data_IF_664189350095
#
_entry.id   IF_664189350095
#
_cell.length_a   1.000
_cell.length_b   1.000
_cell.length_c   1.000
_cell.angle_alpha   90.00
_cell.angle_beta   90.00
_cell.angle_gamma   90.00
#
_symmetry.space_group_name_H-M   'P 1'
#
loop_
_entity.id
_entity.type
_entity.pdbx_description
1 polymer ?
#
# COMPACT_ATOMS: atom_id res chain seq x y z
N UNK A 1 -6.00 11.25 -62.13
CA UNK A 1 -5.73 11.47 -60.58
C UNK A 1 -4.38 12.16 -60.29
N UNK A 2 -4.01 13.36 -60.35
CA UNK A 2 -4.37 14.11 -59.65
C UNK A 2 -3.92 13.58 -58.16
N UNK A 3 -3.03 14.36 -57.38
CA UNK A 3 -2.45 15.93 -56.91
C UNK A 3 -0.95 15.55 -56.80
N UNK A 4 -0.31 16.43 -56.74
CA UNK A 4 0.52 17.44 -56.64
C UNK A 4 0.70 18.04 -54.95
N UNK A 5 1.90 17.91 -54.60
CA UNK A 5 2.57 18.39 -53.56
C UNK A 5 3.46 19.82 -54.12
N UNK A 6 3.11 20.46 -53.00
CA UNK A 6 3.85 21.76 -53.12
C UNK A 6 3.19 22.45 -51.54
N UNK A 7 4.35 23.55 -51.06
CA UNK A 7 4.10 24.57 -50.61
C UNK A 7 4.36 24.26 -48.70
N UNK A 8 5.51 24.33 -48.20
CA UNK A 8 6.35 25.86 -48.26
C UNK A 8 5.61 26.23 -47.40
N UNK A 9 6.15 27.20 -46.16
CA UNK A 9 6.03 28.33 -45.06
C UNK A 9 6.71 28.46 -43.64
N UNK A 10 7.81 29.09 -43.50
CA UNK A 10 7.95 29.83 -42.35
C UNK A 10 7.05 30.64 -42.20
N UNK A 11 7.47 31.29 -40.55
CA UNK A 11 7.36 32.42 -39.89
C UNK A 11 7.00 31.81 -38.37
N UNK A 12 8.01 32.47 -37.48
CA UNK A 12 7.78 33.40 -36.66
C UNK A 12 6.71 33.35 -35.38
N UNK A 13 6.81 33.30 -33.94
CA UNK A 13 7.28 33.95 -33.21
C UNK A 13 7.25 33.79 -31.75
N UNK A 14 8.76 34.38 -30.86
CA UNK A 14 9.66 34.62 -29.51
C UNK A 14 8.49 33.70 -28.78
N UNK A 15 8.65 32.77 -27.72
CA UNK A 15 8.17 33.56 -26.66
C UNK A 15 9.37 33.07 -25.92
N UNK A 16 9.63 34.21 -24.98
CA UNK A 16 9.79 34.61 -24.15
C UNK A 16 10.67 33.17 -22.88
N UNK A 17 11.84 33.33 -22.57
CA UNK A 17 12.54 32.82 -21.76
C UNK A 17 12.03 33.17 -20.28
N UNK A 18 10.73 31.96 -19.94
CA UNK A 18 9.99 32.08 -18.69
C UNK A 18 11.11 31.50 -18.31
N UNK A 19 11.87 31.99 -17.14
CA UNK A 19 12.28 31.54 -15.71
C UNK A 19 11.47 30.53 -15.15
N UNK A 20 11.99 29.31 -15.04
CA UNK A 20 11.13 28.23 -14.67
C UNK A 20 12.13 28.76 -13.53
N UNK A 21 11.30 28.80 -12.42
CA UNK A 21 12.04 28.76 -10.79
C UNK A 21 11.87 27.14 -10.52
N UNK A 22 12.83 26.19 -10.86
CA UNK A 22 12.34 25.10 -10.20
C UNK A 22 11.61 24.79 -8.61
N UNK A 23 11.16 24.32 -8.68
CA UNK A 23 10.03 23.61 -6.89
C UNK A 23 11.63 23.12 -6.47
N UNK A 24 12.22 22.73 -6.88
CA UNK A 24 13.63 22.45 -5.32
C UNK A 24 14.46 23.74 -5.53
N UNK A 25 14.50 23.76 -4.54
CA UNK A 25 14.81 25.07 -4.05
C UNK A 25 15.51 23.95 -2.00
N UNK A 26 15.84 22.86 -2.44
CA UNK A 26 15.98 21.79 -2.11
C UNK A 26 17.40 20.78 -2.59
N UNK A 27 18.36 21.63 -3.02
CA UNK A 27 19.58 20.55 -3.38
C UNK A 27 20.15 20.56 -1.79
N UNK A 28 19.92 18.81 -2.19
CA UNK A 28 20.89 18.42 -1.69
C UNK A 28 22.12 17.96 -2.12
N UNK A 29 23.15 18.73 -1.60
CA UNK A 29 24.63 18.44 -1.92
C UNK A 29 24.29 16.91 -1.67
N UNK A 30 25.24 16.49 -2.83
CA UNK A 30 25.98 14.76 -2.24
C UNK A 30 26.87 15.17 -1.37
N UNK A 31 26.95 13.84 0.01
CA UNK A 31 28.28 13.81 0.37
C UNK A 31 29.04 13.95 0.18
N UNK A 32 30.86 14.55 0.86
CA UNK A 32 32.03 14.20 1.10
C UNK A 32 32.37 12.78 1.89
N UNK A 33 32.78 11.60 1.96
CA UNK A 33 33.04 11.11 2.33
C UNK A 33 33.93 11.40 3.70
N UNK A 34 34.04 10.93 5.16
CA UNK A 34 35.53 11.34 5.50
C UNK A 34 35.50 12.28 6.71
N UNK A 35 35.34 11.74 8.11
CA UNK A 35 36.26 11.80 9.04
C UNK A 35 36.21 10.85 10.39
N UNK A 36 36.81 9.55 10.83
CA UNK A 36 36.54 8.94 11.59
C UNK A 36 36.42 9.81 13.26
N UNK A 37 35.54 9.36 14.13
CA UNK A 37 35.61 9.37 15.78
C UNK A 37 34.64 8.73 16.09
N UNK A 38 35.40 7.86 17.20
CA UNK A 38 35.38 6.72 17.70
C UNK A 38 34.42 7.21 19.48
N UNK A 39 34.14 6.08 20.86
CA UNK A 39 34.06 6.21 21.41
C UNK A 39 32.85 6.98 22.10
N UNK A 40 31.83 6.31 22.72
CA UNK A 40 31.53 5.14 23.83
C UNK A 40 29.97 4.89 24.06
N UNK A 41 29.75 3.50 24.21
CA UNK A 41 28.31 3.18 25.23
C UNK A 41 28.82 3.32 26.53
N UNK A 42 27.84 3.95 27.71
CA UNK A 42 27.63 2.63 28.66
C UNK A 42 25.99 2.14 29.09
N UNK A 43 26.22 0.57 29.40
CA UNK A 43 25.26 0.20 29.95
C UNK A 43 24.45 0.82 31.03
N UNK A 44 23.29 -0.50 31.10
CA UNK A 44 21.88 0.35 32.26
C UNK A 44 22.42 -0.30 33.50
N UNK A 45 22.06 0.14 34.82
CA UNK A 45 21.59 -0.73 35.67
C UNK A 45 20.68 0.76 37.12
N UNK A 46 20.12 0.34 37.73
CA UNK A 46 19.06 0.43 38.25
C UNK A 46 18.58 0.92 39.44
N UNK A 47 17.18 1.05 40.00
CA UNK A 47 16.16 1.63 41.10
C UNK A 47 16.41 3.08 42.01
N UNK A 48 15.22 3.48 42.45
CA UNK A 48 14.16 3.55 43.35
C UNK A 48 13.69 4.68 42.97
N UNK A 49 12.38 4.91 43.57
CA UNK A 49 11.10 5.59 43.05
C UNK A 49 10.95 6.71 44.59
N UNK A 50 10.14 7.57 44.19
CA UNK A 50 9.08 7.88 45.27
C UNK A 50 8.22 9.25 44.69
N UNK A 51 7.23 9.13 44.89
CA UNK A 51 5.68 9.84 45.25
C UNK A 51 5.78 10.97 44.11
N UNK A 52 4.38 10.89 43.88
CA UNK A 52 3.02 12.03 43.89
C UNK A 52 3.31 13.38 43.53
N UNK A 53 2.47 13.91 42.59
CA UNK A 53 1.73 15.07 42.43
C UNK A 53 0.68 14.81 40.92
N UNK A 54 -0.56 14.50 41.58
CA UNK A 54 -1.53 14.44 40.30
C UNK A 54 -1.86 16.02 39.70
N UNK A 55 -1.94 16.09 38.46
CA UNK A 55 -2.23 17.31 37.64
C UNK A 55 -2.95 16.73 36.04
N UNK A 56 -3.79 16.39 36.49
CA UNK A 56 -4.94 16.08 35.51
C UNK A 56 -5.43 17.37 34.56
N UNK A 57 -5.46 16.76 33.14
CA UNK A 57 -6.66 18.06 32.02
C UNK A 57 -5.99 18.13 31.10
N UNK A 58 -6.53 16.90 29.99
CA UNK A 58 -6.56 17.32 28.61
C UNK A 58 -6.70 16.13 27.45
N UNK A 59 -7.56 15.38 27.46
CA UNK A 59 -7.20 13.95 26.72
C UNK A 59 -8.10 13.26 26.57
N UNK A 60 -9.45 14.13 26.34
CA UNK A 60 -10.94 13.74 25.98
C UNK A 60 -11.30 14.10 24.50
N UNK A 61 -10.91 15.63 23.70
CA UNK A 61 -10.85 15.75 22.77
C UNK A 61 -10.20 15.32 20.99
N UNK A 62 -9.23 14.72 21.38
CA UNK A 62 -8.43 14.16 20.41
C UNK A 62 -8.67 12.31 19.81
N UNK A 63 -8.98 11.78 20.98
CA UNK A 63 -9.23 10.60 20.28
C UNK A 63 -10.94 10.71 19.56
N UNK A 64 -11.87 11.46 19.93
CA UNK A 64 -13.12 12.13 19.23
C UNK A 64 -13.27 12.16 17.65
N UNK A 65 -12.30 13.46 17.63
CA UNK A 65 -11.86 13.51 16.22
C UNK A 65 -10.84 12.95 15.13
N UNK A 66 -10.07 12.00 15.69
CA UNK A 66 -9.35 11.07 14.71
C UNK A 66 -10.81 9.64 14.57
N UNK A 67 -11.35 9.40 15.60
CA UNK A 67 -12.38 8.03 15.41
C UNK A 67 -13.36 8.94 14.31
N UNK A 68 -14.05 9.88 14.60
CA UNK A 68 -14.73 10.60 13.55
C UNK A 68 -14.38 10.77 12.42
N UNK A 69 -13.18 10.58 12.08
CA UNK A 69 -12.78 10.98 10.50
C UNK A 69 -12.71 9.60 10.12
N UNK A 70 -11.85 8.79 10.76
CA UNK A 70 -11.65 7.15 10.85
C UNK A 70 -13.04 7.20 9.79
N UNK A 71 -14.00 7.42 10.98
CA UNK A 71 -15.08 6.71 10.39
C UNK A 71 -15.90 7.19 9.47
N UNK A 72 -15.45 8.28 8.71
CA UNK A 72 -16.43 9.26 7.85
C UNK A 72 -15.75 8.72 7.04
N UNK A 73 -14.30 8.40 6.51
CA UNK A 73 -13.72 7.97 5.51
C UNK A 73 -13.40 6.69 4.94
N UNK A 74 -13.49 5.85 6.55
CA UNK A 74 -13.06 4.42 6.07
C UNK A 74 -11.53 3.87 6.09
N UNK A 75 -11.36 4.79 6.50
CA UNK A 75 -9.62 5.01 6.75
C UNK A 75 -8.73 5.09 7.95
N UNK A 76 -8.25 4.87 8.11
CA UNK A 76 -7.08 4.79 9.29
C UNK A 76 -6.35 6.09 8.95
N UNK A 77 -6.22 7.18 9.94
CA UNK A 77 -5.91 8.30 9.82
C UNK A 77 -4.82 8.85 9.14
N UNK A 78 -3.66 7.76 9.59
CA UNK A 78 -2.69 7.78 8.83
C UNK A 78 -2.38 7.15 7.55
N UNK A 79 -3.11 6.61 7.25
CA UNK A 79 -3.05 6.36 5.49
C UNK A 79 -4.07 7.33 5.12
N UNK A 80 -5.11 8.01 5.32
CA UNK A 80 -5.94 8.86 4.53
C UNK A 80 -5.19 10.36 5.19
N UNK A 81 -4.00 10.47 5.66
CA UNK A 81 -3.40 11.74 5.18
C UNK A 81 -2.39 11.38 4.68
N UNK A 82 -1.58 10.20 4.60
CA UNK A 82 -0.82 9.72 3.33
C UNK A 82 -1.64 10.00 2.10
N UNK A 83 -2.94 9.53 1.69
CA UNK A 83 -3.44 9.65 0.63
C UNK A 83 -3.71 11.17 0.45
N UNK A 84 -4.28 12.26 1.69
CA UNK A 84 -4.10 13.67 1.70
C UNK A 84 -2.97 14.13 0.92
N UNK A 85 -1.83 13.53 1.61
CA UNK A 85 -0.27 14.51 1.15
C UNK A 85 -0.22 14.23 -0.01
N UNK A 86 -0.11 12.91 -1.12
CA UNK A 86 0.03 12.53 -1.99
C UNK A 86 -0.62 13.18 -3.15
N UNK A 87 -2.32 13.72 -2.59
CA UNK A 87 -2.90 14.03 -3.55
C UNK A 87 -2.82 16.13 -3.60
N UNK A 88 -2.26 16.12 -2.40
CA UNK A 88 -2.12 17.70 -2.60
C UNK A 88 -0.59 17.92 -3.35
N UNK A 89 0.35 16.83 -3.00
CA UNK A 89 1.53 16.72 -3.96
C UNK A 89 1.09 16.99 -5.48
N UNK A 90 0.42 15.94 -5.86
CA UNK A 90 -0.15 15.11 -7.46
C UNK A 90 -1.07 17.13 -8.19
N UNK A 91 -1.60 17.30 -7.20
CA UNK A 91 -2.88 18.51 -7.77
C UNK A 91 -2.48 19.67 -7.18
N UNK A 92 -1.81 20.20 -6.34
CA UNK A 92 -1.24 21.04 -6.51
C UNK A 92 -0.92 22.14 -7.64
N UNK A 93 -1.70 23.70 -7.56
CA UNK A 93 -1.86 24.38 -8.72
C UNK A 93 -2.09 23.72 -10.38
N UNK A 94 -2.51 22.27 -10.38
CA UNK A 94 -2.95 22.08 -11.51
C UNK A 94 -4.40 21.77 -11.21
N UNK A 95 -4.95 21.36 -10.58
CA UNK A 95 -6.66 20.86 -10.10
C UNK A 95 -7.32 21.52 -9.31
N UNK A 96 -6.52 22.24 -8.20
CA UNK A 96 -6.98 23.30 -6.98
C UNK A 96 -6.24 24.51 -7.16
N UNK A 97 -6.47 25.51 -6.78
CA UNK A 97 -5.44 26.64 -5.79
C UNK A 97 -5.74 27.10 -4.89
N UNK A 98 -5.23 26.30 -3.67
CA UNK A 98 -5.50 26.89 -2.26
C UNK A 98 -5.44 28.40 -2.25
N UNK A 99 -5.88 28.83 -1.42
CA UNK A 99 -5.33 30.31 -0.90
C UNK A 99 -3.92 30.11 -0.52
N UNK A 100 -3.45 31.71 -1.00
CA UNK A 100 -1.87 31.64 0.04
C UNK A 100 -1.91 31.47 1.61
N UNK A 101 -2.92 31.81 2.68
CA UNK A 101 -2.85 31.46 3.82
C UNK A 101 -3.05 29.79 4.16
N UNK A 102 -4.25 29.60 3.30
CA UNK A 102 -4.50 27.87 3.06
C UNK A 102 -2.98 27.01 2.52
N UNK A 103 -2.76 27.33 2.14
CA UNK A 103 -1.15 26.57 1.65
C UNK A 103 0.01 26.68 2.58
N UNK A 104 -0.09 27.98 3.56
CA UNK A 104 0.72 28.10 5.22
C UNK A 104 0.20 27.30 5.67
N UNK A 105 -0.82 27.63 5.71
CA UNK A 105 -1.79 26.29 6.50
C UNK A 105 -1.49 24.84 6.42
N UNK A 106 -1.18 24.22 5.21
CA UNK A 106 -1.26 23.02 4.96
C UNK A 106 0.15 22.76 4.72
N UNK A 107 1.31 23.54 4.90
CA UNK A 107 2.44 23.08 4.86
C UNK A 107 2.80 23.46 6.45
N UNK A 108 2.49 24.23 7.14
CA UNK A 108 2.50 24.43 8.46
C UNK A 108 2.02 22.56 9.30
N UNK A 109 0.56 22.52 8.98
CA UNK A 109 0.34 21.16 9.45
C UNK A 109 0.99 19.79 8.90
N UNK A 110 1.38 20.12 7.92
CA UNK A 110 2.51 19.32 7.47
C UNK A 110 4.00 18.56 8.40
N UNK A 111 4.44 20.07 8.42
CA UNK A 111 5.60 20.62 9.94
C UNK A 111 5.20 19.97 10.90
N UNK A 112 4.04 20.06 11.44
CA UNK A 112 4.08 19.80 12.55
C UNK A 112 3.58 18.15 13.03
N UNK A 113 3.38 17.37 12.04
CA UNK A 113 3.36 16.03 11.71
C UNK A 113 4.48 15.92 11.98
N UNK A 114 5.84 15.76 11.26
CA UNK A 114 6.71 15.62 10.83
C UNK A 114 7.81 15.96 11.84
N UNK A 115 7.84 16.92 12.13
CA UNK A 115 8.65 17.08 13.31
C UNK A 115 8.48 17.81 14.59
N UNK A 116 7.00 17.68 14.79
CA UNK A 116 6.43 18.14 16.06
C UNK A 116 6.03 19.87 16.11
N UNK A 117 5.72 20.11 17.53
CA UNK A 117 5.82 21.98 17.56
C UNK A 117 6.53 22.65 17.41
N UNK A 118 6.67 23.60 16.85
CA UNK A 118 7.82 24.57 16.43
C UNK A 118 8.70 24.75 17.61
N UNK A 119 9.97 24.52 17.32
CA UNK A 119 11.00 25.28 18.27
C UNK A 119 11.68 25.90 17.37
N UNK A 120 12.08 27.43 18.06
CA UNK A 120 12.63 28.62 17.63
C UNK A 120 14.25 28.21 17.81
N UNK A 121 14.79 27.52 18.11
CA UNK A 121 16.07 26.99 18.73
C UNK A 121 16.63 26.18 17.77
N UNK A 122 15.93 25.59 17.06
CA UNK A 122 16.45 24.50 15.43
C UNK A 122 16.14 25.29 14.57
N UNK A 123 15.64 26.41 14.06
CA UNK A 123 15.25 27.40 13.42
C UNK A 123 16.18 28.31 13.02
N UNK A 124 17.03 28.41 11.68
CA UNK A 124 18.14 29.68 11.43
C UNK A 124 16.82 30.93 11.38
N UNK A 125 17.65 31.76 11.95
CA UNK A 125 16.90 33.29 11.35
C UNK A 125 16.69 33.24 10.31
N UNK A 126 15.05 33.77 9.57
CA UNK A 126 14.87 34.01 8.35
C UNK A 126 15.13 35.81 8.14
N UNK A 127 15.79 36.23 7.39
CA UNK A 127 16.28 37.51 7.48
C UNK A 127 14.83 38.32 6.65
N UNK A 128 15.48 39.31 7.39
CA UNK A 128 14.39 40.15 6.98
C UNK A 128 13.63 40.64 5.65
N UNK A 129 14.49 40.14 4.37
CA UNK A 129 13.50 40.24 3.37
C UNK A 129 13.25 38.85 2.75
N UNK A 130 12.93 37.66 3.63
CA UNK A 130 11.90 36.20 3.19
C UNK A 130 11.09 36.50 3.67
N UNK A 131 10.39 37.37 3.44
CA UNK A 131 8.79 37.73 3.63
C UNK A 131 7.93 35.71 3.84
N UNK A 132 8.41 35.31 2.48
CA UNK A 132 7.71 33.55 2.56
C UNK A 132 8.28 32.97 3.36
N UNK A 133 9.59 32.91 4.01
CA UNK A 133 10.07 32.22 4.94
C UNK A 133 9.29 32.50 6.43
N UNK A 134 9.31 34.14 6.61
CA UNK A 134 8.64 34.92 7.56
C UNK A 134 7.11 34.09 8.18
N UNK A 135 6.30 34.19 7.08
CA UNK A 135 4.87 33.62 7.00
C UNK A 135 4.70 32.33 7.28
N UNK A 136 5.77 31.17 6.63
CA UNK A 136 5.80 30.06 6.75
C UNK A 136 6.09 29.92 8.66
N UNK A 137 7.58 30.01 8.83
CA UNK A 137 7.77 30.27 10.12
C UNK A 137 6.58 30.67 11.57
N UNK A 138 6.24 31.61 10.87
CA UNK A 138 4.67 32.27 11.96
C UNK A 138 3.97 31.53 11.70
N UNK A 139 3.47 30.59 10.64
CA UNK A 139 2.12 29.65 10.57
C UNK A 139 2.11 28.29 11.58
N UNK A 140 3.85 27.90 11.38
CA UNK A 140 3.95 27.05 12.20
C UNK A 140 4.10 27.12 13.34
N UNK A 141 4.16 28.50 13.69
CA UNK A 141 4.72 28.96 15.56
C UNK A 141 3.02 29.17 16.14
N UNK A 142 2.16 28.98 15.27
CA UNK A 142 0.67 29.85 15.90
C UNK A 142 0.20 28.25 15.76
N UNK A 143 0.67 26.94 15.35
CA UNK A 143 -0.18 25.70 15.97
C UNK A 143 0.61 25.37 17.12
N UNK A 144 1.22 25.91 18.02
CA UNK A 144 1.97 25.20 19.42
C UNK A 144 1.98 24.12 19.19
N UNK A 145 1.54 23.65 20.26
CA UNK A 145 1.73 22.44 20.91
C UNK A 145 0.44 21.19 20.32
N UNK A 146 0.30 21.37 18.88
CA UNK A 146 -0.55 20.35 18.72
C UNK A 146 -0.02 19.30 18.55
N UNK A 147 -1.01 18.43 18.61
CA UNK A 147 -0.68 17.01 18.65
C UNK A 147 -0.57 16.41 17.46
N UNK A 148 0.37 15.17 16.70
CA UNK A 148 0.48 15.17 15.27
C UNK A 148 -0.80 14.44 14.69
N UNK A 149 -1.60 13.90 15.49
CA UNK A 149 -2.74 13.36 15.02
C UNK A 149 -3.88 14.23 14.85
N UNK A 150 -3.70 15.50 15.38
CA UNK A 150 -5.01 16.73 15.47
C UNK A 150 -3.96 17.24 14.26
N UNK A 151 -2.71 17.40 13.60
CA UNK A 151 -2.29 17.58 12.77
C UNK A 151 -2.52 17.43 11.74
N UNK A 152 -2.48 15.98 11.84
CA UNK A 152 -3.29 15.09 10.48
C UNK A 152 -4.42 15.26 9.90
N UNK A 153 -5.43 15.37 11.10
CA UNK A 153 -7.05 15.81 10.96
C UNK A 153 -7.11 16.68 10.48
N UNK A 154 -6.77 18.03 11.06
CA UNK A 154 -6.93 19.39 10.47
C UNK A 154 -6.78 19.57 9.33
N UNK A 155 -5.70 19.08 8.56
CA UNK A 155 -4.42 18.45 7.44
C UNK A 155 -5.82 17.99 6.38
N UNK A 156 -5.92 16.94 6.61
CA UNK A 156 -7.14 16.30 5.52
C UNK A 156 -8.39 17.28 5.41
N UNK A 157 -9.02 17.70 7.06
CA UNK A 157 -10.03 18.80 6.70
C UNK A 157 -10.35 19.86 6.03
N UNK A 158 -8.88 20.36 6.14
CA UNK A 158 -8.14 21.79 5.32
C UNK A 158 -8.72 21.55 3.75
N UNK A 159 -7.62 20.20 3.39
CA UNK A 159 -7.67 19.65 2.09
C UNK A 159 -8.89 19.33 1.12
N UNK A 160 -9.78 19.06 2.12
CA UNK A 160 -11.33 18.17 1.80
C UNK A 160 -11.87 19.89 1.37
N UNK A 161 -11.76 20.94 2.27
CA UNK A 161 -12.27 22.08 2.20
C UNK A 161 -11.72 22.85 0.75
N UNK A 162 -10.77 22.83 0.72
CA UNK A 162 -9.86 23.57 -0.52
C UNK A 162 -10.38 22.96 -1.90
N UNK A 163 -10.31 21.19 -2.05
CA UNK A 163 -10.41 20.65 -3.41
C UNK A 163 -11.38 19.39 -2.83
N UNK A 164 -12.76 19.76 -3.51
CA UNK A 164 -14.11 19.21 -3.52
C UNK A 164 -13.90 17.86 -4.24
N UNK A 165 -13.14 17.53 -4.92
CA UNK A 165 -12.55 16.66 -6.12
C UNK A 165 -11.35 15.33 -4.99
N UNK A 166 -11.33 15.94 -3.60
CA UNK A 166 -10.39 14.80 -2.66
C UNK A 166 -11.51 13.50 -2.09
N UNK A 167 -12.90 14.21 -1.99
CA UNK A 167 -13.57 13.60 -1.23
C UNK A 167 -14.35 11.74 -2.51
N UNK A 168 -13.95 12.53 -3.59
CA UNK A 168 -14.02 11.18 -4.66
C UNK A 168 -13.29 10.65 -4.55
N UNK A 169 -12.03 10.93 -4.71
CA UNK A 169 -10.66 10.36 -4.73
C UNK A 169 -10.58 9.21 -3.66
N UNK A 170 -10.86 9.78 -2.13
CA UNK A 170 -10.96 8.57 -1.73
C UNK A 170 -11.69 7.90 -1.32
N UNK A 171 -12.60 8.11 -2.04
CA UNK A 171 -13.92 7.15 -2.28
C UNK A 171 -13.67 6.44 -3.26
N UNK A 172 -12.94 6.42 -4.36
CA UNK A 172 -12.29 5.77 -5.15
C UNK A 172 -11.64 4.57 -4.85
N UNK A 173 -10.64 5.12 -4.50
CA UNK A 173 -9.41 4.11 -3.48
C UNK A 173 -9.88 3.37 -2.29
N UNK A 174 -11.09 3.68 -1.71
CA UNK A 174 -11.78 2.57 -1.23
C UNK A 174 -12.46 1.65 -1.90
N UNK A 175 -13.37 1.89 -2.95
CA UNK A 175 -13.90 0.72 -3.85
C UNK A 175 -13.02 -0.06 -4.54
N UNK A 176 -11.80 0.90 -5.26
CA UNK A 176 -11.00 -0.28 -5.88
C UNK A 176 -10.11 -0.99 -5.18
N UNK A 177 -9.58 -0.80 -3.39
CA UNK A 177 -8.96 -1.60 -2.48
C UNK A 177 -10.43 -2.73 -2.03
N UNK A 178 -11.57 -2.38 -1.71
CA UNK A 178 -12.32 -3.89 -1.54
C UNK A 178 -12.57 -4.29 -2.87
N UNK A 179 -12.59 -4.08 -4.02
CA UNK A 179 -12.79 -4.57 -5.12
C UNK A 179 -11.53 -5.57 -5.05
N UNK A 180 -10.30 -5.16 -5.15
CA UNK A 180 -9.04 -5.87 -5.16
C UNK A 180 -8.92 -6.92 -3.95
N UNK A 181 -9.72 -6.79 -2.69
CA UNK A 181 -9.41 -7.93 -1.92
C UNK A 181 -10.81 -8.43 -2.41
N UNK A 182 -11.75 -8.60 -2.84
CA UNK A 182 -12.70 -9.60 -3.38
C UNK A 182 -12.64 -10.61 -4.32
N UNK A 183 -11.47 -9.98 -5.04
CA UNK A 183 -10.87 -10.49 -6.37
C UNK A 183 -10.30 -11.90 -6.14
N UNK A 184 -9.31 -11.72 -4.97
CA UNK A 184 -8.59 -12.06 -4.42
C UNK A 184 -8.48 -13.10 -4.22
N UNK A 185 -10.03 -13.44 -2.77
CA UNK A 185 -10.72 -14.00 -2.32
C UNK A 185 -11.50 -15.29 -3.37
N UNK A 186 -11.82 -14.67 -4.34
CA UNK A 186 -12.34 -15.36 -5.20
C UNK A 186 -11.43 -15.96 -6.13
N UNK A 187 -10.21 -15.51 -6.50
CA UNK A 187 -9.41 -16.26 -7.01
C UNK A 187 -9.00 -17.50 -6.16
N UNK A 188 -8.32 -17.21 -4.65
CA UNK A 188 -8.14 -18.08 -3.93
C UNK A 188 -9.26 -19.43 -4.04
N UNK A 189 -10.57 -19.18 -3.77
CA UNK A 189 -11.62 -19.82 -4.06
C UNK A 189 -11.50 -20.77 -4.86
N UNK A 190 -11.58 -20.24 -6.17
CA UNK A 190 -11.53 -20.54 -7.32
C UNK A 190 -10.11 -21.88 -7.56
N UNK A 191 -8.75 -21.66 -7.07
CA UNK A 191 -7.59 -22.06 -7.03
C UNK A 191 -8.16 -23.76 -5.72
N UNK A 192 -8.51 -23.87 -4.92
CA UNK A 192 -9.15 -24.02 -3.59
C UNK A 192 -10.21 -25.20 -4.25
N UNK A 193 -11.15 -24.63 -5.23
CA UNK A 193 -12.19 -25.76 -5.49
C UNK A 193 -11.39 -26.53 -6.79
N UNK A 194 -10.54 -25.69 -7.67
CA UNK A 194 -9.88 -26.37 -8.66
C UNK A 194 -8.64 -27.39 -8.21
N UNK A 195 -8.15 -27.70 -6.97
CA UNK A 195 -6.95 -28.50 -6.86
C UNK A 195 -7.95 -29.60 -5.93
N UNK A 196 -9.24 -29.29 -5.40
CA UNK A 196 -10.12 -30.28 -4.69
C UNK A 196 -10.85 -31.31 -5.57
N UNK A 197 -10.99 -30.36 -7.25
CA UNK A 197 -11.27 -31.03 -8.11
C UNK A 197 -10.17 -31.78 -9.00
N UNK A 198 -9.04 -31.96 -8.94
CA UNK A 198 -7.89 -32.52 -8.97
C UNK A 198 -8.01 -33.58 -8.59
N UNK A 199 -7.96 -33.52 -6.91
CA UNK A 199 -7.34 -34.52 -6.45
C UNK A 199 -8.77 -35.86 -5.86
N UNK A 200 -10.07 -35.02 -6.64
CA UNK A 200 -10.97 -35.97 -6.73
C UNK A 200 -10.74 -36.93 -7.87
N UNK A 201 -10.65 -36.52 -9.01
CA UNK A 201 -10.11 -36.85 -10.49
C UNK A 201 -9.24 -37.73 -10.21
N UNK A 202 -8.09 -37.86 -9.50
CA UNK A 202 -6.68 -38.67 -9.55
C UNK A 202 -7.04 -39.87 -8.34
N UNK A 203 -8.33 -39.28 -7.12
CA UNK A 203 -8.46 -40.75 -6.47
C UNK A 203 -9.40 -41.14 -7.63
N UNK A 204 -10.36 -41.17 -8.13
CA UNK A 204 -11.65 -41.52 -8.82
C UNK A 204 -10.28 -42.64 -9.92
N UNK A 205 -9.14 -42.06 -10.66
CA UNK A 205 -8.43 -42.38 -11.70
C UNK A 205 -7.66 -43.83 -10.96
N UNK A 206 -7.03 -43.60 -9.60
CA UNK A 206 -6.33 -44.58 -8.71
C UNK A 206 -7.55 -45.40 -8.37
N UNK A 207 -8.55 -44.98 -8.29
CA UNK A 207 -9.53 -46.31 -7.43
C UNK A 207 -10.10 -47.21 -9.09
N UNK A 208 -9.89 -46.58 -10.34
CA UNK A 208 -10.27 -47.12 -11.74
C UNK A 208 -9.02 -48.23 -11.99
N UNK A 209 -8.20 -47.88 -11.63
CA UNK A 209 -7.21 -48.57 -12.22
C UNK A 209 -7.06 -49.52 -10.67
N UNK A 210 -7.12 -49.69 -9.74
CA UNK A 210 -7.19 -50.53 -8.43
C UNK A 210 -8.29 -51.60 -9.18
N UNK A 211 -9.69 -51.21 -9.81
CA UNK A 211 -10.45 -51.99 -10.10
C UNK A 211 -10.19 -52.91 -11.24
N UNK A 212 -9.68 -52.28 -12.40
CA UNK A 212 -8.93 -52.90 -13.60
C UNK A 212 -7.94 -54.21 -13.37
N UNK A 213 -6.85 -53.51 -12.41
CA UNK A 213 -5.83 -54.43 -11.73
C UNK A 213 -6.62 -56.02 -11.02
N UNK A 214 -7.35 -55.64 -10.24
CA UNK A 214 -8.16 -56.52 -9.86
C UNK A 214 -8.89 -57.35 -10.63
N UNK A 215 -9.69 -56.74 -11.64
CA UNK A 215 -10.25 -57.65 -12.31
C UNK A 215 -9.19 -58.59 -13.48
N UNK A 216 -8.12 -58.38 -14.20
CA UNK A 216 -7.14 -58.95 -15.04
C UNK A 216 -6.37 -59.79 -13.88
N UNK A 217 -6.18 -60.03 -12.39
CA UNK A 217 -6.09 -60.83 -11.55
C UNK A 217 -6.82 -62.05 -11.61
N UNK A 218 -7.81 -61.51 -11.49
CA UNK A 218 -9.66 -62.68 -11.17
C UNK A 218 -9.26 -63.42 -12.96
N UNK A 219 -9.19 -62.88 -13.97
CA UNK A 219 -9.37 -62.60 -15.18
C UNK A 219 -7.78 -64.08 -15.41
N UNK A 220 -6.78 -63.87 -15.07
CA UNK A 220 -5.68 -64.06 -15.02
C UNK A 220 -5.90 -65.91 -14.40
N UNK A 221 -6.31 -65.91 -12.88
CA UNK A 221 -6.32 -67.01 -11.81
C UNK A 221 -7.63 -68.14 -12.82
N UNK A 222 -8.54 -67.21 -12.66
CA UNK A 222 -9.39 -68.67 -14.02
C UNK A 222 -8.74 -68.97 -14.82
N UNK A 223 -7.95 -68.62 -15.59
CA UNK A 223 -7.79 -69.12 -16.84
C UNK A 223 -6.39 -69.86 -16.56
N UNK A 224 -6.00 -69.71 -15.34
CA UNK A 224 -4.91 -70.82 -15.21
C UNK A 224 -5.42 -71.88 -14.66
N UNK A 225 -6.80 -71.53 -13.45
CA UNK A 225 -7.48 -72.66 -12.95
C UNK A 225 -8.15 -73.53 -14.24
N UNK A 226 -8.33 -73.00 -15.19
CA UNK A 226 -8.94 -73.73 -16.65
C UNK A 226 -7.97 -74.66 -17.74
N UNK A 227 -6.81 -73.91 -17.38
CA UNK A 227 -5.80 -74.79 -18.16
C UNK A 227 -5.30 -75.64 -17.25
N UNK A 228 -5.05 -75.88 -15.85
CA UNK A 228 -4.74 -76.72 -14.85
C UNK A 228 -5.69 -77.95 -14.83
N UNK A 229 -7.30 -77.30 -14.99
CA UNK A 229 -8.32 -78.90 -15.47
C UNK A 229 -8.69 -79.05 -16.75
N UNK A 230 -7.90 -78.32 -17.51
CA UNK A 230 -8.36 -79.46 -18.58
C UNK A 230 -6.31 -80.18 -19.09
N UNK A 231 -5.59 -79.68 -18.75
CA UNK A 231 -4.25 -80.70 -18.04
C UNK A 231 -4.85 -82.14 -17.35
N UNK A 232 -5.69 -81.99 -16.37
CA UNK A 232 -5.98 -83.28 -15.44
C UNK A 232 -6.75 -83.64 -16.19
N UNK A 233 -7.84 -83.78 -17.31
CA UNK A 233 -8.97 -84.32 -18.02
C UNK A 233 -8.26 -84.92 -19.09
N UNK A 234 -7.17 -84.68 -19.86
CA UNK A 234 -6.56 -85.08 -20.87
C UNK A 234 -5.14 -85.78 -20.29
N UNK A 235 -4.59 -85.56 -18.68
CA UNK A 235 -3.86 -86.94 -18.04
C UNK A 235 -5.34 -88.07 -17.90
N UNK A 236 -6.14 -87.86 -17.73
CA UNK A 236 -7.33 -89.25 -16.94
C UNK A 236 -7.64 -89.65 -18.30
N UNK A 237 -7.71 -89.12 -19.25
CA UNK A 237 -8.14 -89.66 -21.09
C UNK A 237 -6.88 -90.82 -21.33
N UNK A 238 -5.80 -89.95 -21.15
CA UNK A 238 -4.52 -90.80 -21.44
C UNK A 238 -4.24 -92.61 -20.61
N UNK A 239 -4.62 -91.88 -19.64
CA UNK A 239 -4.73 -93.36 -18.36
C UNK A 239 -6.24 -93.88 -18.69
N UNK A 240 -6.78 -93.65 -19.19
CA UNK A 240 -8.01 -94.95 -19.32
C UNK A 240 -7.94 -95.19 -20.86
N UNK A 241 -7.28 -95.11 -21.56
CA UNK A 241 -7.15 -95.50 -22.87
C UNK A 241 -5.61 -96.59 -23.37
N UNK A 242 -4.80 -96.53 -22.05
CA UNK A 242 -3.59 -97.34 -21.36
C UNK A 242 -4.39 -98.73 -20.74
#
# INVERSE_FOLDING_TARGET
MMATEVQSGDLDSATSSRLEVSIDGLTLSPDPEGEQGQVEEPDPKPAEPETDTPGAAGGEDGETARSAIERKWGFPLQELYGMALKFFKDKDGKAFHPTYEEKLRLVALHKQVLLGPYNPDASPEVGFFDVLGNDRRKEWASLGNMEKEEAMVEFVKLLNKCCNLFAPYVTSHKIEREEQERKRKEEEERQRREEEERERQRQEEERRRLEEEERLRREEEERRQAEEERLRIEQQKEARKA
#
